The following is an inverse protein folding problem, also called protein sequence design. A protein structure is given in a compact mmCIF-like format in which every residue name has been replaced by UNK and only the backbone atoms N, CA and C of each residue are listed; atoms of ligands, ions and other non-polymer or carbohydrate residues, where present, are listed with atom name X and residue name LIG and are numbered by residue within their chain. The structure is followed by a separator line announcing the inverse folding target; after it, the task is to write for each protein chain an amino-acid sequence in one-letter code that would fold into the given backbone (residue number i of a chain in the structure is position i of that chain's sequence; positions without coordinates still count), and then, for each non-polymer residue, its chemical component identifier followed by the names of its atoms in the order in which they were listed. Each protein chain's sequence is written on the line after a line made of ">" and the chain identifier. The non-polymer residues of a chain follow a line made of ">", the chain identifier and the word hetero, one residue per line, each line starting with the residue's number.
data_IF_692357299539
#
_entry.id   IF_692357299539
#
_cell.length_a   1.000
_cell.length_b   1.000
_cell.length_c   1.000
_cell.angle_alpha   90.00
_cell.angle_beta   90.00
_cell.angle_gamma   90.00
#
_symmetry.space_group_name_H-M   'P 1'
#
loop_
_entity.id
_entity.type
_entity.pdbx_description
1 polymer ?
#
# COMPACT_ATOMS: atom_id res chain seq x y z
N UNK A 1 -43.05 2.12 -10.15
CA UNK A 1 -41.75 3.12 -10.80
C UNK A 1 -41.55 3.60 -9.37
N UNK A 2 -40.43 3.26 -8.63
CA UNK A 2 -39.94 3.53 -7.29
C UNK A 2 -39.41 5.18 -7.65
N UNK A 3 -39.77 6.10 -6.81
CA UNK A 3 -39.42 7.27 -7.45
C UNK A 3 -38.26 7.48 -6.25
N UNK A 4 -37.02 8.04 -6.49
CA UNK A 4 -35.59 7.84 -5.55
C UNK A 4 -35.83 8.90 -5.12
N UNK A 5 -36.47 8.72 -3.87
CA UNK A 5 -36.38 9.69 -2.67
C UNK A 5 -35.48 9.86 -1.50
N UNK A 6 -34.16 9.71 -2.77
CA UNK A 6 -32.74 10.04 -1.41
C UNK A 6 -31.80 10.79 -2.73
N UNK A 7 -30.66 11.62 -2.51
CA UNK A 7 -29.54 12.41 -2.99
C UNK A 7 -28.45 12.54 -2.21
N UNK A 8 -27.62 12.40 -2.64
CA UNK A 8 -26.55 13.31 -2.60
C UNK A 8 -25.91 14.97 -2.72
N UNK A 9 -25.23 15.24 -1.57
CA UNK A 9 -25.36 16.45 -1.97
C UNK A 9 -23.01 16.84 -1.15
N UNK A 10 -22.56 17.54 -2.75
CA UNK A 10 -21.05 17.33 -2.17
C UNK A 10 -20.98 19.37 -1.40
N UNK A 11 -20.41 19.03 -0.40
CA UNK A 11 -20.09 20.56 0.13
C UNK A 11 -19.04 20.99 0.26
N UNK A 12 -18.13 21.41 -0.72
CA UNK A 12 -16.76 22.10 -0.10
C UNK A 12 -16.75 23.26 -0.09
N UNK A 13 -15.79 23.48 1.01
CA UNK A 13 -15.25 24.36 1.61
C UNK A 13 -14.22 25.77 1.08
N UNK A 14 -14.33 26.30 0.06
CA UNK A 14 -14.20 26.55 -0.91
C UNK A 14 -14.80 27.16 -1.96
N UNK A 15 -15.83 26.30 -2.11
CA UNK A 15 -16.99 26.89 -3.50
C UNK A 15 -17.69 28.34 -3.26
N UNK A 16 -17.85 28.63 -2.09
CA UNK A 16 -18.66 29.91 -1.66
C UNK A 16 -17.78 30.98 -1.88
N UNK A 17 -16.54 31.14 -1.55
CA UNK A 17 -15.61 32.39 -0.95
C UNK A 17 -16.15 33.91 -1.11
N UNK A 18 -16.47 33.65 -2.77
CA UNK A 18 -17.58 35.31 -3.05
C UNK A 18 -19.02 35.47 -2.46
N UNK A 19 -18.99 34.26 -2.01
CA UNK A 19 -20.54 34.67 -0.99
C UNK A 19 -20.73 34.52 0.43
N UNK A 20 -19.63 33.76 1.02
CA UNK A 20 -19.51 34.01 2.32
C UNK A 20 -17.37 33.98 2.43
N UNK A 21 -17.21 35.46 2.39
CA UNK A 21 -15.70 35.50 2.29
C UNK A 21 -15.19 35.57 3.73
N UNK A 22 -16.19 35.73 4.67
CA UNK A 22 -15.19 34.66 5.95
C UNK A 22 -15.08 32.93 6.32
N UNK A 23 -15.52 32.51 5.37
CA UNK A 23 -15.33 30.64 5.10
C UNK A 23 -13.70 30.76 5.69
N UNK A 24 -13.73 29.85 6.34
CA UNK A 24 -12.26 28.98 7.30
C UNK A 24 -12.51 27.85 6.87
N UNK A 25 -11.39 26.69 6.67
CA UNK A 25 -11.65 25.41 6.35
C UNK A 25 -12.24 24.67 7.37
N UNK A 26 -12.16 25.20 8.36
CA UNK A 26 -13.07 24.15 9.70
C UNK A 26 -14.28 25.57 9.87
N UNK A 27 -14.67 26.39 9.39
CA UNK A 27 -15.81 26.95 9.66
C UNK A 27 -16.46 27.16 8.31
N UNK A 28 -17.36 26.94 7.33
CA UNK A 28 -17.84 27.42 6.37
C UNK A 28 -18.82 26.95 6.13
N UNK A 29 -19.94 27.91 5.26
CA UNK A 29 -20.88 27.71 4.62
C UNK A 29 -20.94 27.29 3.01
N UNK A 30 -22.39 27.02 2.23
CA UNK A 30 -21.62 26.11 0.75
C UNK A 30 -22.87 26.90 0.31
N UNK A 31 -22.97 28.00 -1.00
CA UNK A 31 -24.19 27.82 -1.95
C UNK A 31 -24.66 26.89 -2.51
N UNK A 32 -25.94 26.41 -2.11
CA UNK A 32 -26.49 25.35 -3.08
C UNK A 32 -26.34 25.97 -4.70
N UNK A 33 -26.16 25.39 -5.50
CA UNK A 33 -26.84 25.63 -6.84
C UNK A 33 -28.06 25.44 -7.26
N UNK A 34 -29.03 24.85 -6.74
CA UNK A 34 -30.49 24.97 -6.41
C UNK A 34 -30.87 24.83 -5.37
N UNK A 35 -32.05 25.32 -5.50
CA UNK A 35 -33.34 25.11 -4.09
C UNK A 35 -33.07 23.87 -4.16
N UNK A 36 -33.20 22.72 -3.06
CA UNK A 36 -33.77 21.85 -2.18
C UNK A 36 -34.98 22.44 -1.59
N UNK A 37 -35.72 21.31 -1.76
CA UNK A 37 -37.28 21.61 -1.58
C UNK A 37 -37.74 20.39 -0.42
N UNK A 38 -37.66 20.22 0.86
CA UNK A 38 -37.28 18.83 1.32
C UNK A 38 -38.77 18.97 2.26
N UNK A 39 -40.06 18.49 1.42
CA UNK A 39 -41.15 18.02 1.81
C UNK A 39 -41.69 16.89 2.87
N UNK A 40 -41.69 16.92 3.84
CA UNK A 40 -41.79 16.07 5.15
C UNK A 40 -40.96 15.72 5.67
N UNK A 41 -41.11 14.68 6.45
CA UNK A 41 -39.85 14.48 7.39
C UNK A 41 -38.61 13.84 6.27
N UNK A 42 -37.37 14.27 6.92
CA UNK A 42 -35.69 13.80 6.55
C UNK A 42 -35.10 13.43 7.40
N UNK A 43 -34.06 12.42 7.12
CA UNK A 43 -32.95 12.04 7.69
C UNK A 43 -31.98 12.48 6.84
N UNK A 44 -30.65 12.87 7.79
CA UNK A 44 -29.41 13.16 6.91
C UNK A 44 -28.08 12.73 7.29
N UNK A 45 -27.59 12.30 6.40
CA UNK A 45 -26.02 11.05 6.92
C UNK A 45 -25.03 12.09 6.14
N UNK A 46 -24.14 11.75 6.83
CA UNK A 46 -22.75 11.44 6.35
C UNK A 46 -22.07 10.57 5.66
N UNK A 47 -21.97 10.41 4.49
CA UNK A 47 -21.51 9.50 3.33
C UNK A 47 -20.16 9.78 3.35
N UNK A 48 -19.34 10.50 3.18
CA UNK A 48 -18.16 10.85 2.90
C UNK A 48 -17.30 12.39 3.28
N UNK A 49 -16.42 12.27 3.87
CA UNK A 49 -15.88 13.37 4.47
C UNK A 49 -14.07 13.63 4.16
N UNK A 50 -13.81 14.46 3.47
CA UNK A 50 -12.15 14.87 2.84
C UNK A 50 -11.72 16.12 4.03
N UNK A 51 -11.11 15.43 4.88
CA UNK A 51 -10.14 16.48 5.71
C UNK A 51 -8.98 16.57 5.32
N UNK A 52 -8.45 17.78 4.69
CA UNK A 52 -6.79 17.81 4.22
C UNK A 52 -5.70 18.01 5.63
N UNK A 53 -5.90 17.00 6.15
CA UNK A 53 -4.93 17.11 7.44
C UNK A 53 -4.31 15.99 6.77
N UNK A 54 -2.45 16.01 7.38
CA UNK A 54 -1.28 14.80 7.30
C UNK A 54 -1.98 14.17 8.86
N UNK A 55 -2.73 13.22 9.37
CA UNK A 55 -2.97 12.51 10.42
C UNK A 55 -1.45 12.17 10.65
N UNK A 56 -0.53 12.21 11.39
CA UNK A 56 0.97 11.26 11.82
C UNK A 56 0.08 10.28 12.96
N UNK A 57 0.34 9.15 11.89
CA UNK A 57 -0.26 7.76 12.51
C UNK A 57 0.74 7.81 13.91
N UNK A 58 2.21 8.19 13.75
CA UNK A 58 2.99 8.18 14.75
C UNK A 58 3.37 9.54 15.56
N UNK A 59 2.78 9.85 16.43
CA UNK A 59 3.78 10.72 16.85
C UNK A 59 4.32 10.91 18.32
N UNK A 60 4.68 11.97 18.81
CA UNK A 60 5.86 11.80 19.80
C UNK A 60 4.72 10.95 21.19
N UNK A 61 3.75 10.76 21.27
CA UNK A 61 3.08 10.32 22.29
C UNK A 61 2.17 8.80 21.68
N UNK A 62 2.50 8.44 20.42
CA UNK A 62 1.84 6.84 19.64
C UNK A 62 2.73 6.28 19.26
N UNK A 63 3.79 6.04 19.53
CA UNK A 63 5.07 5.46 18.82
C UNK A 63 5.51 4.10 19.43
N UNK A 64 4.26 3.35 19.76
CA UNK A 64 5.55 2.15 20.22
C UNK A 64 5.73 1.15 19.58
N UNK A 65 7.01 1.01 19.13
CA UNK A 65 7.46 -0.55 18.24
C UNK A 65 7.99 -1.23 19.01
N UNK A 66 7.92 -2.72 18.34
CA UNK A 66 8.37 -4.04 18.96
C UNK A 66 9.42 -4.61 17.58
N UNK A 67 10.59 -4.82 17.57
CA UNK A 67 11.24 -5.62 17.24
C UNK A 67 11.44 -7.11 17.51
N UNK A 68 10.98 -7.75 17.23
CA UNK A 68 11.07 -9.41 16.96
C UNK A 68 12.57 -10.12 16.33
N UNK A 69 13.29 -9.93 17.28
CA UNK A 69 14.61 -11.18 16.14
C UNK A 69 14.01 -12.79 16.14
N UNK A 70 13.76 -12.65 14.77
CA UNK A 70 14.02 -14.40 14.63
C UNK A 70 15.34 -14.96 14.77
N UNK A 71 15.78 -15.98 15.60
CA UNK A 71 17.27 -16.44 15.51
C UNK A 71 16.99 -17.09 14.62
N UNK A 72 17.93 -16.98 13.50
CA UNK A 72 18.80 -17.66 12.10
C UNK A 72 19.27 -18.86 12.83
N UNK A 73 18.39 -19.74 13.13
CA UNK A 73 19.58 -21.50 13.16
C UNK A 73 20.29 -21.37 11.95
N UNK A 74 21.49 -21.01 11.92
CA UNK A 74 21.80 -21.74 10.82
C UNK A 74 22.10 -23.26 10.41
N UNK A 75 21.34 -23.47 9.58
CA UNK A 75 21.68 -24.79 9.31
C UNK A 75 23.01 -25.35 8.71
N UNK A 76 23.60 -25.89 9.17
CA UNK A 76 25.13 -26.61 8.66
C UNK A 76 24.32 -26.98 7.64
N UNK A 77 24.93 -26.51 6.22
CA UNK A 77 24.80 -27.18 4.94
C UNK A 77 25.41 -28.65 4.95
N UNK A 78 24.70 -29.73 4.89
CA UNK A 78 24.81 -31.32 4.55
C UNK A 78 25.87 -31.32 3.36
N UNK A 79 26.97 -31.03 2.82
CA UNK A 79 28.05 -31.24 1.97
C UNK A 79 27.71 -32.81 0.84
N UNK A 80 27.09 -32.89 0.77
CA UNK A 80 26.80 -34.01 -0.50
C UNK A 80 28.18 -34.27 -1.20
N UNK A 81 29.06 -34.82 -0.84
CA UNK A 81 30.24 -35.56 -1.59
C UNK A 81 29.65 -36.50 -2.95
N UNK A 82 30.26 -36.05 -4.18
CA UNK A 82 29.73 -36.62 -5.19
C UNK A 82 31.07 -37.43 -6.12
N UNK A 83 31.52 -38.57 -6.02
CA UNK A 83 32.13 -39.18 -6.96
C UNK A 83 31.84 -38.95 -8.26
N UNK A 84 32.73 -38.51 -9.20
CA UNK A 84 32.73 -38.32 -10.37
C UNK A 84 33.96 -39.41 -10.59
N UNK A 85 33.28 -40.62 -11.61
CA UNK A 85 34.34 -40.95 -12.11
C UNK A 85 34.38 -40.78 -13.56
N UNK A 86 35.17 -40.24 -14.01
CA UNK A 86 35.88 -39.91 -15.64
C UNK A 86 36.74 -40.64 -15.93
N UNK A 87 36.15 -41.69 -17.14
CA UNK A 87 36.83 -42.05 -17.93
C UNK A 87 37.89 -41.39 -18.97
N UNK A 88 39.55 -41.89 -19.02
CA UNK A 88 40.48 -41.02 -19.47
C UNK A 88 40.84 -42.07 -20.58
N UNK A 89 41.26 -41.74 -21.55
CA UNK A 89 41.99 -42.43 -22.56
C UNK A 89 43.63 -42.51 -22.59
N UNK A 90 44.28 -43.28 -22.75
CA UNK A 90 45.78 -43.61 -22.53
C UNK A 90 46.72 -42.14 -23.10
N UNK A 91 47.37 -41.78 -22.17
CA UNK A 91 48.03 -40.48 -23.04
C UNK A 91 47.41 -39.35 -22.57
N UNK A 92 46.19 -39.27 -22.31
CA UNK A 92 45.42 -37.27 -21.99
C UNK A 92 46.34 -36.79 -20.86
N UNK A 93 46.81 -35.56 -21.02
CA UNK A 93 47.38 -34.67 -19.99
C UNK A 93 46.73 -34.38 -18.89
N UNK A 94 47.05 -33.56 -17.84
CA UNK A 94 46.10 -33.73 -16.62
C UNK A 94 45.18 -32.48 -16.93
N UNK A 95 45.91 -31.43 -17.82
CA UNK A 95 44.87 -30.31 -18.16
C UNK A 95 43.95 -30.35 -18.79
N UNK A 96 44.06 -30.91 -20.11
CA UNK A 96 42.72 -31.87 -21.02
C UNK A 96 41.91 -32.20 -20.31
N UNK A 97 42.05 -33.07 -19.42
CA UNK A 97 41.08 -33.89 -18.75
C UNK A 97 40.14 -32.96 -17.34
N UNK A 98 40.71 -31.76 -16.62
CA UNK A 98 40.18 -30.66 -16.48
C UNK A 98 38.81 -30.21 -17.18
N UNK A 99 39.74 -29.43 -18.74
CA UNK A 99 39.06 -29.07 -19.60
C UNK A 99 37.60 -29.85 -20.11
N UNK A 100 37.47 -30.99 -19.80
CA UNK A 100 36.82 -31.58 -20.50
C UNK A 100 35.87 -31.48 -19.34
N UNK A 101 36.20 -32.08 -18.42
CA UNK A 101 35.28 -32.13 -16.99
C UNK A 101 34.41 -30.86 -17.18
N UNK A 102 34.65 -29.28 -16.72
CA UNK A 102 34.10 -28.26 -16.69
C UNK A 102 33.24 -28.18 -18.76
N UNK A 103 33.39 -28.58 -19.16
CA UNK A 103 32.84 -28.73 -20.82
C UNK A 103 31.30 -29.53 -20.71
N UNK A 104 31.38 -30.86 -19.73
CA UNK A 104 29.67 -31.50 -19.87
C UNK A 104 29.12 -31.20 -18.05
N UNK A 105 29.53 -30.11 -17.53
CA UNK A 105 28.28 -29.14 -16.47
C UNK A 105 27.58 -28.34 -17.00
#
# INVERSE_FOLDING_TARGET
>A
MDEVNDFYITLPSNSSTQFFPKNTQASFRTKLARLIILTGAWEVGLSEIFIPRTWFNIGNHNNKYSITYEETKIIEKDYAEYDIGVKIEQGTADADVIEEINQSI
#
